data_IF_061012302219
#
_entry.id   IF_061012302219
#
_cell.length_a   1.000
_cell.length_b   1.000
_cell.length_c   1.000
_cell.angle_alpha   90.00
_cell.angle_beta   90.00
_cell.angle_gamma   90.00
#
_symmetry.space_group_name_H-M   'P 1'
#
loop_
_entity.id
_entity.type
_entity.pdbx_description
1 polymer ?
#
# COMPACT_ATOMS: atom_id res chain seq x y z
N UNK A 1 6.03 14.02 -18.67
CA UNK A 1 4.75 14.01 -17.66
C UNK A 1 4.18 12.73 -17.22
N UNK A 2 3.96 11.86 -16.61
CA UNK A 2 3.37 10.83 -16.62
C UNK A 2 1.88 10.70 -16.37
N UNK A 3 0.84 10.87 -17.36
CA UNK A 3 -0.30 10.57 -17.15
C UNK A 3 -1.15 9.91 -16.23
N UNK A 4 -2.16 10.32 -15.10
CA UNK A 4 -2.50 8.69 -14.21
C UNK A 4 -3.98 9.23 -14.29
N UNK A 5 -4.93 8.29 -14.47
CA UNK A 5 -6.04 8.41 -14.16
C UNK A 5 -6.36 7.62 -13.08
N UNK A 6 -7.37 7.86 -11.55
CA UNK A 6 -7.53 7.25 -10.64
C UNK A 6 -8.58 6.48 -10.50
N UNK A 7 -8.86 5.25 -10.75
CA UNK A 7 -10.63 4.65 -10.78
C UNK A 7 -10.92 4.12 -9.19
N UNK A 8 -11.84 4.97 -8.40
CA UNK A 8 -12.50 4.73 -7.01
C UNK A 8 -11.41 5.72 -6.01
N UNK A 9 -12.18 6.69 -6.02
CA UNK A 9 -11.38 8.33 -5.21
C UNK A 9 -11.98 7.70 -3.18
N UNK A 10 -11.74 6.70 -3.19
CA UNK A 10 -12.27 6.32 -1.56
C UNK A 10 -10.46 6.92 -0.68
N UNK A 11 -10.34 6.06 0.35
CA UNK A 11 -9.06 6.69 1.38
C UNK A 11 -7.58 6.46 0.08
N UNK A 12 -7.38 4.98 -0.02
CA UNK A 12 -6.07 5.23 -0.98
C UNK A 12 -6.17 5.92 -2.66
N UNK A 13 -6.98 6.10 -3.07
CA UNK A 13 -7.41 7.04 -4.58
C UNK A 13 -7.58 8.32 -4.05
N UNK A 14 -7.53 8.82 -3.06
CA UNK A 14 -7.29 10.63 -2.13
C UNK A 14 -5.98 10.45 -1.57
N UNK A 15 -5.18 9.24 -1.34
CA UNK A 15 -4.25 9.42 -0.56
C UNK A 15 -2.96 9.19 -1.70
N UNK A 16 -3.14 8.56 -3.09
CA UNK A 16 -2.45 9.06 -4.19
C UNK A 16 -2.71 10.41 -4.93
N UNK A 17 -3.64 10.42 -4.77
CA UNK A 17 -4.04 12.14 -5.32
C UNK A 17 -3.23 12.97 -4.51
N UNK A 18 -3.44 13.49 -3.09
CA UNK A 18 -3.14 13.94 -2.43
C UNK A 18 -0.54 13.56 -2.51
N UNK A 19 -0.65 12.69 -2.57
CA UNK A 19 1.04 11.83 -2.56
C UNK A 19 1.37 12.38 -4.14
N UNK A 20 0.82 13.00 -4.82
CA UNK A 20 1.20 12.91 -6.21
C UNK A 20 1.78 14.21 -6.38
N UNK A 21 1.08 15.33 -5.48
CA UNK A 21 2.26 16.63 -5.01
C UNK A 21 3.40 16.80 -5.02
N UNK A 22 3.97 15.59 -4.38
CA UNK A 22 4.98 15.12 -4.16
C UNK A 22 6.16 14.36 -4.90
N UNK A 23 5.54 14.17 -6.15
CA UNK A 23 5.36 13.19 -7.51
C UNK A 23 5.82 13.91 -8.84
N UNK A 24 6.40 14.81 -9.11
CA UNK A 24 6.43 16.04 -10.11
C UNK A 24 6.73 15.78 -11.38
N UNK A 25 7.16 14.27 -11.65
CA UNK A 25 6.92 13.93 -12.94
C UNK A 25 5.47 13.24 -13.18
N UNK A 26 4.53 12.93 -12.41
CA UNK A 26 3.37 12.49 -12.57
C UNK A 26 2.17 13.52 -12.61
N UNK A 27 1.21 13.26 -13.46
CA UNK A 27 -0.09 14.29 -13.37
C UNK A 27 -1.15 13.35 -13.38
N UNK A 28 -2.13 13.60 -12.38
CA UNK A 28 -3.33 13.30 -12.50
C UNK A 28 -4.51 14.06 -13.65
N UNK A 29 -4.94 13.11 -14.16
CA UNK A 29 -5.77 13.65 -15.68
C UNK A 29 -6.92 13.66 -15.41
N UNK A 30 -7.64 12.93 -14.43
CA UNK A 30 -8.56 12.78 -14.47
C UNK A 30 -9.28 11.40 -13.01
N UNK A 31 -10.71 11.32 -12.55
CA UNK A 31 -10.85 10.52 -11.78
C UNK A 31 -12.00 10.30 -11.62
N UNK A 32 -12.25 8.93 -11.44
CA UNK A 32 -13.55 8.78 -11.69
C UNK A 32 -14.53 7.48 -10.00
N UNK A 33 -15.35 8.26 -9.74
CA UNK A 33 -16.17 7.94 -8.37
C UNK A 33 -17.64 8.31 -8.73
N UNK A 34 -18.42 7.23 -8.06
CA UNK A 34 -19.88 7.79 -7.86
C UNK A 34 -20.60 9.06 -7.12
N UNK A 35 -19.54 9.04 -6.52
CA UNK A 35 -19.86 10.45 -5.64
C UNK A 35 -19.83 11.83 -6.34
N UNK A 36 -20.90 12.87 -6.21
CA UNK A 36 -20.65 14.08 -7.02
C UNK A 36 -19.02 14.90 -6.80
N UNK A 37 -18.99 15.37 -7.64
CA UNK A 37 -17.11 16.32 -7.71
C UNK A 37 -17.50 17.35 -6.50
N UNK A 38 -18.55 18.02 -5.95
CA UNK A 38 -18.74 18.69 -4.51
C UNK A 38 -18.04 17.90 -3.52
N UNK A 39 -18.87 16.79 -3.08
CA UNK A 39 -18.62 15.93 -1.90
C UNK A 39 -17.15 15.22 -2.45
N UNK A 40 -16.42 15.34 -3.43
CA UNK A 40 -14.73 14.22 -3.29
C UNK A 40 -14.71 15.82 -3.16
N UNK A 41 -14.45 17.06 -3.77
CA UNK A 41 -13.91 18.10 -3.37
C UNK A 41 -13.63 18.10 -1.70
N UNK A 42 -14.95 17.99 -0.86
CA UNK A 42 -15.14 18.18 0.49
C UNK A 42 -14.38 17.12 1.34
N UNK A 43 -13.82 15.96 0.55
CA UNK A 43 -13.72 15.23 1.03
C UNK A 43 -12.11 14.79 1.10
N UNK A 44 -11.68 15.46 -0.33
CA UNK A 44 -9.94 15.86 -0.37
C UNK A 44 -9.67 16.60 0.56
N UNK A 45 -10.41 18.00 0.77
CA UNK A 45 -10.35 19.28 1.10
C UNK A 45 -10.30 18.70 2.82
N UNK A 46 -10.88 17.92 3.48
CA UNK A 46 -10.48 17.63 5.08
C UNK A 46 -10.33 15.99 5.04
N UNK A 47 -10.15 15.74 5.67
CA UNK A 47 -9.60 14.84 6.22
C UNK A 47 -8.98 14.40 7.98
N UNK A 48 -9.52 13.46 8.65
CA UNK A 48 -9.48 13.10 10.09
C UNK A 48 -7.63 13.06 10.18
N UNK A 49 -7.01 12.29 9.76
CA UNK A 49 -5.84 11.26 9.87
C UNK A 49 -4.66 12.45 9.16
N UNK A 50 -4.80 12.66 8.17
CA UNK A 50 -4.03 13.46 7.19
C UNK A 50 -4.21 15.26 7.19
N UNK A 51 -4.89 15.80 7.82
CA UNK A 51 -5.50 16.95 7.80
C UNK A 51 -5.94 17.64 7.12
N UNK A 52 -6.00 18.94 7.04
CA UNK A 52 -6.31 19.66 5.84
C UNK A 52 -6.04 19.51 4.48
N UNK A 53 -5.99 19.55 3.17
CA UNK A 53 -5.36 19.57 2.12
C UNK A 53 -4.64 21.25 2.13
N UNK A 54 -3.13 20.77 2.08
CA UNK A 54 -2.17 21.69 1.61
C UNK A 54 -2.39 22.34 0.41
N UNK A 55 -3.54 23.38 0.04
CA UNK A 55 -3.94 24.12 -1.33
C UNK A 55 -4.82 24.68 -1.14
N UNK A 56 -5.51 24.80 -2.31
CA UNK A 56 -6.59 24.95 -2.43
C UNK A 56 -8.15 23.93 -3.54
N UNK A 57 -9.13 24.25 -2.59
CA UNK A 57 -9.67 22.78 -3.36
C UNK A 57 -11.07 23.23 -3.34
N UNK A 58 -11.55 23.41 -5.02
CA UNK A 58 -12.99 23.71 -5.26
C UNK A 58 -13.49 22.49 -6.17
N UNK A 59 -14.85 22.94 -6.70
CA UNK A 59 -15.63 21.96 -7.69
C UNK A 59 -16.75 22.99 -8.60
N UNK A 60 -16.79 22.12 -9.87
CA UNK A 60 -17.93 22.45 -10.60
C UNK A 60 -18.57 21.11 -10.57
N UNK A 61 -19.61 21.44 -11.73
CA UNK A 61 -20.64 20.30 -11.63
C UNK A 61 -19.91 18.77 -12.27
N UNK A 62 -18.71 18.52 -12.73
CA UNK A 62 -18.41 17.75 -13.55
C UNK A 62 -16.63 17.78 -13.41
N UNK A 63 -16.39 18.62 -12.37
CA UNK A 63 -14.32 18.34 -11.89
C UNK A 63 -14.45 18.34 -10.63
N UNK A 64 -13.39 18.44 -10.27
CA UNK A 64 -12.35 19.57 -9.03
C UNK A 64 -11.70 20.31 -9.20
N UNK A 65 -11.40 21.49 -8.34
CA UNK A 65 -10.10 22.31 -9.00
C UNK A 65 -9.44 22.06 -7.99
N UNK A 66 -8.01 21.82 -8.08
CA UNK A 66 -6.94 21.76 -7.03
C UNK A 66 -6.27 23.04 -7.51
N UNK A 67 -5.54 23.81 -6.63
CA UNK A 67 -4.19 24.86 -7.30
C UNK A 67 -4.49 25.04 -8.36
N UNK A 68 -6.16 25.58 -8.46
CA UNK A 68 -6.52 26.31 -10.02
C UNK A 68 -6.34 25.57 -10.84
N UNK A 69 -6.31 24.14 -10.62
CA UNK A 69 -6.28 23.18 -11.89
C UNK A 69 -7.55 22.49 -11.78
N UNK A 70 -8.35 22.38 -13.12
CA UNK A 70 -9.34 21.49 -12.99
C UNK A 70 -9.18 20.11 -13.36
N UNK A 71 -9.67 19.12 -12.65
CA UNK A 71 -9.60 17.49 -13.12
C UNK A 71 -10.76 17.04 -13.14
N UNK A 72 -10.94 16.47 -14.22
CA UNK A 72 -12.47 16.24 -14.71
C UNK A 72 -12.67 14.63 -13.87
N UNK A 73 -13.84 15.01 -13.50
CA UNK A 73 -14.65 13.69 -12.38
C UNK A 73 -15.89 13.05 -13.03
N UNK A 74 -15.43 11.26 -13.46
CA UNK A 74 -16.24 10.91 -14.16
C UNK A 74 -17.17 9.74 -12.88
N UNK A 75 -18.55 9.59 -13.42
CA UNK A 75 -18.94 8.68 -12.38
C UNK A 75 -20.13 7.74 -13.34
N UNK A 76 -18.59 6.78 -13.51
CA UNK A 76 -18.83 5.39 -14.57
C UNK A 76 -18.68 4.12 -13.57
N UNK A 77 -20.08 3.32 -13.75
CA UNK A 77 -19.93 1.89 -13.19
C UNK A 77 -18.76 0.96 -13.80
N UNK A 78 -18.60 0.93 -15.40
CA UNK A 78 -17.76 0.17 -16.01
C UNK A 78 -17.01 0.78 -16.45
N UNK A 79 -15.96 -0.43 -16.30
CA UNK A 79 -14.43 0.67 -16.49
C UNK A 79 -14.32 0.86 -17.82
N UNK A 80 -14.85 -0.19 -18.95
CA UNK A 80 -14.65 0.18 -20.43
C UNK A 80 -15.62 1.50 -21.20
N UNK A 81 -16.05 1.95 -20.36
CA UNK A 81 -16.91 3.10 -21.03
C UNK A 81 -16.32 4.55 -20.08
N UNK A 82 -14.84 4.43 -19.62
CA UNK A 82 -14.45 5.26 -19.05
C UNK A 82 -13.82 6.15 -20.00
N UNK A 83 -13.73 7.35 -19.73
CA UNK A 83 -12.82 8.45 -20.99
C UNK A 83 -11.06 8.55 -20.86
N UNK A 84 -10.27 7.46 -20.43
CA UNK A 84 -9.25 7.42 -20.36
C UNK A 84 -8.42 7.80 -21.27
N UNK A 85 -9.04 7.14 -23.00
CA UNK A 85 -8.02 7.66 -23.97
C UNK A 85 -7.96 8.89 -24.11
N UNK A 86 -9.22 9.88 -24.15
CA UNK A 86 -9.51 10.90 -24.07
C UNK A 86 -8.96 11.92 -23.19
N UNK A 87 -8.80 11.78 -22.09
CA UNK A 87 -8.17 12.12 -21.02
C UNK A 87 -6.67 12.19 -21.04
N UNK A 88 -6.19 11.43 -21.93
CA UNK A 88 -4.39 11.01 -22.26
C UNK A 88 -3.98 10.29 -20.73
N UNK A 89 -4.44 9.23 -20.48
CA UNK A 89 -4.93 8.91 -19.18
C UNK A 89 -3.50 7.52 -19.49
N UNK A 90 -2.20 7.30 -18.82
CA UNK A 90 -1.37 6.20 -19.86
C UNK A 90 -1.68 5.08 -18.68
N UNK A 91 -1.11 5.42 -17.72
CA UNK A 91 -1.37 4.88 -16.47
C UNK A 91 -2.99 4.87 -15.44
N UNK A 92 -3.62 3.95 -14.69
CA UNK A 92 -4.94 3.42 -13.83
C UNK A 92 -4.53 3.12 -12.99
N UNK A 93 -4.81 4.29 -11.25
CA UNK A 93 -4.55 3.16 -10.53
C UNK A 93 -6.25 2.79 -10.35
N UNK A 94 -5.89 1.93 -9.77
CA UNK A 94 -7.23 0.99 -9.19
C UNK A 94 -7.39 0.89 -7.88
N UNK A 95 -8.26 1.65 -7.51
CA UNK A 95 -8.52 1.90 -6.10
C UNK A 95 -9.97 1.50 -5.27
N UNK A 96 -10.63 1.01 -6.14
CA UNK A 96 -12.19 0.74 -5.92
C UNK A 96 -11.93 -0.97 -5.41
N UNK A 97 -11.07 -1.66 -5.23
CA UNK A 97 -11.27 -2.95 -5.17
C UNK A 97 -11.98 -3.90 -5.81
N UNK A 98 -12.44 -3.51 -6.55
CA UNK A 98 -13.66 -4.53 -7.49
C UNK A 98 -13.13 -4.94 -8.30
N UNK A 99 -12.25 -4.62 -9.25
CA UNK A 99 -11.22 -4.93 -10.16
C UNK A 99 -9.46 -5.89 -10.17
N UNK A 100 -10.04 -6.42 -9.39
CA UNK A 100 -8.57 -7.12 -8.90
C UNK A 100 -8.13 -8.16 -9.71
N UNK A 101 -8.52 -8.62 -11.02
CA UNK A 101 -7.64 -9.79 -11.73
C UNK A 101 -8.10 -8.65 -13.26
N UNK A 102 -6.88 -9.55 -13.90
CA UNK A 102 -6.83 -9.25 -15.12
C UNK A 102 -7.87 -8.63 -15.74
N UNK A 103 -9.26 -9.94 -15.94
CA UNK A 103 -10.34 -9.69 -16.56
C UNK A 103 -10.88 -8.67 -16.17
N UNK A 104 -11.11 -8.20 -15.16
CA UNK A 104 -11.72 -7.49 -14.48
C UNK A 104 -11.51 -5.82 -14.68
N UNK A 105 -9.87 -6.09 -14.72
CA UNK A 105 -9.48 -4.70 -15.02
C UNK A 105 -9.37 -4.20 -16.53
N UNK A 106 -9.80 -5.26 -17.35
CA UNK A 106 -9.35 -5.03 -19.02
C UNK A 106 -10.14 -4.05 -19.31
N UNK A 107 -11.39 -3.61 -18.92
CA UNK A 107 -12.03 -2.49 -19.17
C UNK A 107 -11.39 -0.80 -18.95
N UNK A 108 -10.22 -1.04 -18.19
CA UNK A 108 -9.36 0.33 -18.36
C UNK A 108 -8.61 0.21 -19.29
N UNK A 109 -8.65 -0.82 -19.87
CA UNK A 109 -7.32 -0.88 -21.50
C UNK A 109 -8.42 -0.48 -22.35
N UNK A 110 -9.66 -1.29 -22.53
CA UNK A 110 -10.63 -0.80 -23.64
C UNK A 110 -10.78 0.54 -23.74
N UNK A 111 -10.59 1.10 -22.54
CA UNK A 111 -10.79 2.68 -22.27
C UNK A 111 -10.38 3.84 -22.70
N UNK A 112 -8.71 3.18 -22.97
CA UNK A 112 -7.80 3.53 -23.94
C UNK A 112 -6.73 4.14 -22.42
N UNK A 113 -6.16 3.39 -21.56
CA UNK A 113 -5.11 3.18 -20.61
C UNK A 113 -4.24 2.01 -21.46
N UNK A 114 -3.19 2.66 -21.16
CA UNK A 114 -2.09 1.18 -21.51
C UNK A 114 -1.85 0.22 -20.12
N UNK A 115 -1.39 0.84 -19.02
CA UNK A 115 -1.28 0.31 -17.68
C UNK A 115 -2.29 0.50 -17.04
N UNK A 116 -2.65 -0.40 -15.69
CA UNK A 116 -2.89 -0.51 -14.49
C UNK A 116 -2.51 -1.08 -13.31
N UNK A 117 -2.12 -0.19 -12.61
CA UNK A 117 -1.86 -0.53 -11.35
C UNK A 117 -2.92 -0.88 -10.30
N UNK A 118 -3.15 -2.09 -9.61
CA UNK A 118 -4.18 -2.06 -8.81
C UNK A 118 -3.37 -2.00 -7.37
N UNK A 119 -4.36 -1.16 -6.67
CA UNK A 119 -3.72 -0.49 -4.99
C UNK A 119 -4.05 -1.82 -3.99
N UNK A 120 -4.42 -3.34 -4.37
CA UNK A 120 -4.40 -4.07 -3.62
C UNK A 120 -4.01 -5.14 -4.16
N UNK A 121 -3.97 -6.47 -3.32
CA UNK A 121 -3.16 -7.60 -3.52
C UNK A 121 -4.39 -8.24 -5.09
N UNK A 122 -3.85 -8.43 -6.13
CA UNK A 122 -4.46 -9.38 -7.01
C UNK A 122 -5.07 -10.89 -6.86
N UNK A 123 -6.16 -11.13 -7.27
CA UNK A 123 -7.28 -12.02 -7.01
C UNK A 123 -6.80 -13.03 -7.96
N UNK A 124 -5.51 -13.08 -8.86
CA UNK A 124 -5.46 -14.35 -9.86
C UNK A 124 -4.28 -14.02 -10.20
N UNK A 125 -3.48 -14.44 -11.29
CA UNK A 125 -2.12 -14.45 -11.93
C UNK A 125 -1.55 -13.11 -11.85
N UNK A 126 -1.90 -11.82 -11.76
CA UNK A 126 -1.36 -10.54 -11.87
C UNK A 126 0.06 -10.44 -11.17
N UNK A 127 0.64 -10.16 -11.50
CA UNK A 127 2.26 -9.73 -11.32
C UNK A 127 1.82 -8.84 -9.96
N UNK A 128 2.75 -9.52 -8.93
CA UNK A 128 2.58 -7.98 -7.60
C UNK A 128 4.35 -7.78 -7.07
N UNK A 129 4.17 -6.20 -6.78
CA UNK A 129 5.49 -5.66 -6.96
C UNK A 129 5.49 -5.12 -5.50
N UNK A 130 6.55 -4.99 -4.78
CA UNK A 130 7.14 -4.07 -3.96
C UNK A 130 8.44 -3.44 -4.28
N UNK A 131 8.37 -2.01 -4.14
CA UNK A 131 9.22 -1.17 -4.39
C UNK A 131 10.14 -1.74 -3.75
N UNK A 132 11.75 -1.56 -4.39
CA UNK A 132 12.86 -1.85 -3.76
C UNK A 132 13.09 -3.39 -3.47
N UNK A 133 12.16 -4.02 -3.36
CA UNK A 133 12.25 -5.89 -3.23
C UNK A 133 12.17 -6.20 -4.19
N UNK A 134 11.35 -6.11 -5.86
CA UNK A 134 11.25 -7.19 -6.71
C UNK A 134 10.76 -6.16 -7.90
N UNK A 135 10.54 -4.83 -7.95
CA UNK A 135 10.21 -3.82 -8.79
C UNK A 135 11.06 -4.03 -10.12
N UNK A 136 12.39 -4.40 -10.05
CA UNK A 136 13.69 -4.63 -11.10
C UNK A 136 13.13 -5.53 -11.85
N UNK A 137 11.79 -6.49 -11.48
CA UNK A 137 11.21 -7.65 -11.94
C UNK A 137 10.15 -6.85 -13.16
N UNK A 138 10.35 -5.95 -13.14
CA UNK A 138 8.91 -5.57 -13.79
C UNK A 138 9.71 -5.02 -15.78
N UNK A 139 8.71 -5.92 -16.13
CA UNK A 139 9.08 -5.59 -17.78
C UNK A 139 8.12 -4.79 -18.26
N UNK A 140 8.18 -4.11 -20.04
CA UNK A 140 7.35 -3.50 -20.36
C UNK A 140 5.98 -4.12 -21.01
N UNK A 141 6.16 -5.35 -21.38
CA UNK A 141 4.38 -6.30 -21.62
C UNK A 141 4.01 -6.75 -20.56
N UNK A 142 4.43 -6.27 -19.24
CA UNK A 142 3.41 -6.31 -18.56
C UNK A 142 1.81 -5.30 -18.37
N UNK A 143 0.82 -5.24 -18.52
CA UNK A 143 -0.38 -4.44 -18.63
C UNK A 143 -0.74 -4.41 -17.63
N UNK A 144 -1.05 -5.18 -16.37
CA UNK A 144 -1.68 -5.31 -15.53
C UNK A 144 -0.33 -5.77 -14.09
N UNK A 145 -0.48 -4.48 -13.30
CA UNK A 145 0.36 -5.08 -11.93
C UNK A 145 -0.59 -4.32 -10.27
N UNK A 146 -0.12 -5.36 -9.52
CA UNK A 146 -0.40 -4.92 -8.31
C UNK A 146 0.66 -4.43 -7.20
N UNK A 147 0.18 -3.58 -6.41
CA UNK A 147 1.23 -2.93 -5.40
C UNK A 147 1.31 -3.35 -4.20
N UNK A 148 0.79 -4.99 -4.20
CA UNK A 148 0.39 -5.98 -3.48
C UNK A 148 -0.32 -5.14 -2.29
N UNK A 149 -0.67 -5.60 -0.89
CA UNK A 149 -1.28 -4.66 0.40
C UNK A 149 -0.08 -3.73 0.62
N UNK A 150 -0.49 -2.72 1.87
CA UNK A 150 -0.26 -1.76 2.84
C UNK A 150 1.29 -3.24 3.98
N UNK A 151 0.46 -4.54 4.10
CA UNK A 151 0.74 -5.23 5.23
C UNK A 151 2.37 -5.58 4.39
N UNK A 152 2.17 -5.92 3.05
CA UNK A 152 2.90 -6.88 2.33
C UNK A 152 4.12 -5.69 2.37
N UNK A 153 3.99 -4.36 1.97
CA UNK A 153 4.84 -3.72 1.82
C UNK A 153 5.70 -3.20 2.96
N UNK A 154 5.33 -3.12 4.12
CA UNK A 154 5.87 -3.20 5.19
C UNK A 154 7.32 -4.56 5.73
N UNK A 155 6.00 -5.67 5.26
CA UNK A 155 6.67 -7.00 6.09
C UNK A 155 8.12 -7.62 4.71
N UNK A 156 7.93 -7.37 3.19
CA UNK A 156 8.94 -7.41 2.51
C UNK A 156 10.09 -7.23 3.06
N UNK A 157 10.37 -5.66 2.76
CA UNK A 157 12.13 -5.43 3.06
C UNK A 157 12.47 -5.90 4.30
N UNK A 158 11.73 -6.33 5.60
CA UNK A 158 12.40 -6.65 6.89
C UNK A 158 12.40 -7.96 6.70
N UNK A 159 11.93 -8.88 5.66
CA UNK A 159 12.06 -10.26 5.75
C UNK A 159 13.24 -10.53 4.66
N UNK A 160 13.48 -9.15 3.37
CA UNK A 160 14.75 -9.35 2.36
C UNK A 160 15.70 -9.30 3.28
N UNK A 161 15.84 -8.28 4.18
CA UNK A 161 17.20 -8.16 4.90
C UNK A 161 17.37 -9.27 5.74
N UNK A 162 16.65 -9.90 6.30
CA UNK A 162 16.85 -11.47 6.81
C UNK A 162 16.55 -12.79 6.29
N UNK A 163 16.06 -12.63 5.07
CA UNK A 163 16.64 -13.60 4.21
C UNK A 163 18.16 -13.50 3.57
N UNK A 164 18.09 -12.89 3.51
CA UNK A 164 19.36 -12.08 2.45
C UNK A 164 20.97 -12.71 3.21
N UNK A 165 20.44 -12.43 4.52
CA UNK A 165 21.60 -12.26 5.07
C UNK A 165 21.74 -13.86 6.04
N UNK A 166 20.51 -14.30 6.32
CA UNK A 166 20.80 -15.28 7.30
C UNK A 166 20.31 -16.54 6.90
N UNK A 167 18.95 -16.36 6.01
CA UNK A 167 17.95 -16.99 5.35
C UNK A 167 16.97 -17.26 6.18
N UNK A 168 15.77 -17.22 6.21
CA UNK A 168 14.54 -17.92 6.89
C UNK A 168 14.18 -18.87 6.27
N UNK A 169 13.75 -20.02 7.81
CA UNK A 169 13.53 -21.15 7.63
C UNK A 169 11.95 -21.58 7.38
N UNK A 170 11.33 -20.53 8.56
CA UNK A 170 10.03 -20.38 8.43
C UNK A 170 9.48 -19.23 9.64
N UNK A 171 8.18 -18.88 9.64
CA UNK A 171 7.80 -17.61 10.44
C UNK A 171 6.50 -17.37 10.41
N UNK A 172 6.54 -16.88 11.39
CA UNK A 172 5.29 -16.25 11.72
C UNK A 172 4.65 -14.56 11.88
N UNK A 173 3.33 -13.63 10.72
CA UNK A 173 3.37 -12.18 11.19
C UNK A 173 2.34 -12.54 11.90
N UNK A 174 2.16 -11.29 12.50
CA UNK A 174 1.09 -10.55 13.23
C UNK A 174 1.17 -9.15 12.63
N UNK A 175 0.37 -8.95 12.28
CA UNK A 175 0.09 -7.12 11.62
C UNK A 175 -1.38 -6.77 12.72
N UNK A 176 -0.80 -5.88 14.02
CA UNK A 176 -1.58 -5.25 14.58
C UNK A 176 -2.21 -3.77 13.69
N UNK A 177 -3.49 -4.08 13.50
CA UNK A 177 -3.29 -3.03 12.14
C UNK A 177 -4.19 -2.06 12.58
N UNK A 178 -4.51 -0.69 11.99
CA UNK A 178 -5.39 0.28 12.41
C UNK A 178 -7.22 -0.27 11.76
N UNK A 179 -8.26 0.35 12.00
CA UNK A 179 -9.52 0.34 11.36
C UNK A 179 -9.23 0.79 9.97
N UNK A 180 -9.97 0.14 9.15
CA UNK A 180 -10.03 0.38 7.49
C UNK A 180 -11.95 0.26 7.57
N UNK A 181 -12.15 0.79 6.04
CA UNK A 181 -13.43 1.29 5.53
C UNK A 181 -14.30 0.05 5.38
N UNK A 182 -14.03 -1.28 5.07
CA UNK A 182 -14.64 -2.25 5.58
C UNK A 182 -15.19 -3.00 6.49
N UNK A 183 -14.77 -2.67 7.87
CA UNK A 183 -15.20 -2.86 8.93
C UNK A 183 -16.18 -2.01 9.52
N UNK A 184 -16.86 -2.17 10.39
CA UNK A 184 -18.48 -1.90 11.55
C UNK A 184 -18.01 -0.87 12.23
N UNK A 185 -18.78 0.31 12.48
CA UNK A 185 -19.07 1.44 13.47
C UNK A 185 -19.52 0.59 14.77
N UNK A 186 -20.41 0.09 14.61
CA UNK A 186 -21.24 -0.37 15.39
C UNK A 186 -21.78 -2.02 15.27
N UNK A 187 -21.87 -2.97 16.25
CA UNK A 187 -22.19 -4.39 15.91
C UNK A 187 -23.52 -4.15 14.78
N UNK A 188 -22.98 -4.68 13.55
CA UNK A 188 -23.41 -5.30 12.34
C UNK A 188 -23.53 -6.14 11.66
N UNK A 189 -24.43 -6.87 10.86
CA UNK A 189 -24.14 -8.22 9.76
C UNK A 189 -22.98 -8.12 8.94
N UNK A 190 -22.19 -8.95 8.96
CA UNK A 190 -21.35 -9.67 8.47
C UNK A 190 -21.17 -11.30 7.27
N UNK A 191 -21.81 -11.36 6.95
CA UNK A 191 -22.11 -13.03 6.43
C UNK A 191 -20.97 -13.49 6.48
N UNK A 192 -19.72 -13.04 5.70
CA UNK A 192 -18.39 -13.69 5.27
C UNK A 192 -17.41 -13.79 6.42
N UNK A 193 -17.17 -12.42 7.64
CA UNK A 193 -16.42 -12.15 8.44
C UNK A 193 -17.31 -11.86 9.74
N UNK A 194 -17.88 -12.49 10.55
CA UNK A 194 -18.49 -12.39 11.81
C UNK A 194 -18.10 -11.67 12.72
N UNK A 195 -16.60 -11.70 12.86
CA UNK A 195 -15.59 -10.77 13.80
C UNK A 195 -15.40 -8.96 13.39
N UNK A 196 -15.53 -9.01 12.06
CA UNK A 196 -15.54 -7.69 11.04
C UNK A 196 -17.14 -6.92 11.21
N UNK A 197 -17.78 -7.85 11.45
CA UNK A 197 -19.33 -7.45 11.95
C UNK A 197 -19.15 -6.68 12.89
N UNK A 198 -18.18 -6.42 13.98
CA UNK A 198 -17.86 -6.40 15.41
C UNK A 198 -17.68 -4.90 15.11
N UNK A 199 -18.08 -3.89 16.19
CA UNK A 199 -18.15 -2.47 16.18
C UNK A 199 -16.13 -1.98 16.78
N UNK A 200 -15.54 -1.63 15.46
CA UNK A 200 -14.84 -1.72 15.35
C UNK A 200 -13.97 -0.62 16.59
N UNK A 201 -14.13 0.65 16.88
CA UNK A 201 -13.56 1.37 18.15
C UNK A 201 -13.90 0.90 19.47
N UNK A 202 -14.68 -0.04 19.65
CA UNK A 202 -14.36 -1.35 20.77
C UNK A 202 -13.72 -2.09 21.22
N UNK A 203 -12.56 -2.69 20.20
CA UNK A 203 -12.96 -4.43 20.25
C UNK A 203 -11.49 -4.25 19.33
N UNK A 204 -10.63 -5.43 20.18
CA UNK A 204 -9.77 -6.17 19.35
C UNK A 204 -9.94 -7.28 18.71
N UNK A 205 -9.93 -7.00 17.02
CA UNK A 205 -10.43 -8.19 15.95
C UNK A 205 -9.80 -8.61 15.56
N UNK A 206 -9.34 -10.09 15.68
CA UNK A 206 -8.69 -11.30 14.98
C UNK A 206 -9.41 -10.96 13.59
N UNK A 207 -8.35 -11.23 12.37
CA UNK A 207 -8.73 -11.23 11.32
C UNK A 207 -7.98 -11.95 10.51
N UNK A 208 -8.29 -12.56 9.35
CA UNK A 208 -7.48 -13.40 8.13
C UNK A 208 -6.52 -12.15 7.23
N UNK A 209 -5.06 -12.46 7.66
CA UNK A 209 -4.38 -11.44 6.49
C UNK A 209 -3.53 -12.59 5.29
N UNK A 210 -3.92 -11.65 3.55
CA UNK A 210 -2.69 -12.79 3.05
C UNK A 210 -1.62 -12.14 2.65
N UNK A 211 -1.24 -11.25 3.70
CA UNK A 211 0.10 -10.48 3.74
C UNK A 211 1.23 -11.26 3.48
N UNK A 212 1.19 -12.20 4.18
CA UNK A 212 2.23 -12.85 4.78
C UNK A 212 2.88 -14.08 3.48
N UNK A 213 2.02 -14.69 3.07
CA UNK A 213 1.94 -15.46 1.77
C UNK A 213 2.11 -14.85 0.61
N UNK A 214 1.85 -13.72 0.27
CA UNK A 214 2.05 -12.31 -0.82
C UNK A 214 3.80 -12.43 -0.76
N UNK A 215 3.98 -12.05 0.75
CA UNK A 215 5.81 -12.24 0.38
C UNK A 215 6.23 -13.71 -0.75
N UNK A 216 5.70 -14.42 -0.45
CA UNK A 216 6.11 -15.74 -0.77
C UNK A 216 5.85 -15.59 -2.46
N UNK A 217 4.85 -13.92 -3.14
CA UNK A 217 4.90 -14.21 -4.73
C UNK A 217 6.02 -12.87 -5.15
N UNK A 218 6.72 -12.51 -4.28
CA UNK A 218 7.70 -10.88 -4.12
C UNK A 218 8.76 -11.49 -4.02
N UNK A 219 8.93 -12.72 -2.86
CA UNK A 219 10.92 -13.27 -2.58
C UNK A 219 9.97 -14.47 -2.57
N UNK A 220 10.22 -15.04 -3.63
CA UNK A 220 10.07 -16.71 -4.36
C UNK A 220 10.72 -17.96 -3.33
N UNK A 221 11.86 -17.00 -2.59
CA UNK A 221 12.79 -18.60 -1.63
C UNK A 221 11.82 -18.39 -0.46
N UNK A 222 10.57 -17.57 -0.30
CA UNK A 222 9.95 -17.42 1.12
C UNK A 222 8.90 -17.84 0.69
N UNK A 223 8.50 -18.63 -0.51
CA UNK A 223 6.89 -19.18 -0.46
C UNK A 223 6.95 -20.19 0.58
N UNK A 224 5.64 -20.77 0.79
CA UNK A 224 5.27 -21.71 1.83
C UNK A 224 5.96 -21.59 3.56
N UNK A 225 7.11 -20.19 3.27
CA UNK A 225 7.64 -20.37 4.80
C UNK A 225 6.90 -19.23 5.90
N UNK A 226 6.63 -18.23 5.18
CA UNK A 226 5.38 -17.87 6.08
C UNK A 226 4.34 -16.96 6.00
N UNK A 227 3.46 -17.49 7.00
CA UNK A 227 2.09 -16.89 7.46
C UNK A 227 1.71 -16.27 8.15
N UNK A 228 0.48 -15.63 8.75
CA UNK A 228 0.17 -14.72 9.64
C UNK A 228 -1.33 -14.52 9.46
N UNK A 229 -1.48 -13.48 10.68
CA UNK A 229 -2.82 -12.83 10.92
C UNK A 229 -2.45 -11.39 11.15
N UNK A 230 -3.70 -10.77 11.11
CA UNK A 230 -4.33 -10.06 11.58
C UNK A 230 -4.75 -9.24 12.91
N UNK A 231 -4.63 -8.20 13.74
CA UNK A 231 -5.43 -8.09 15.09
C UNK A 231 -5.99 -6.77 14.59
N UNK A 232 -6.83 -6.28 14.62
CA UNK A 232 -7.84 -4.87 14.36
C UNK A 232 -7.78 -4.55 15.65
N UNK A 233 -7.11 -2.75 15.86
CA UNK A 233 -7.82 -2.45 16.95
C UNK A 233 -7.85 -0.80 16.52
N UNK A 234 -8.29 -0.20 17.98
CA UNK A 234 -8.99 1.29 17.65
C UNK A 234 -8.19 2.07 17.37
N UNK A 235 -7.43 2.10 16.44
CA UNK A 235 -6.03 3.56 15.94
C UNK A 235 -7.14 3.60 15.18
N UNK A 236 -6.93 4.82 13.64
CA UNK A 236 -7.30 4.97 12.99
C UNK A 236 -6.29 5.22 11.47
N UNK A 237 -5.27 5.07 11.96
CA UNK A 237 -3.94 4.80 11.01
C UNK A 237 -2.76 4.40 11.78
N UNK A 238 -2.00 4.05 10.95
CA UNK A 238 -0.59 3.43 11.29
C UNK A 238 -0.44 2.14 12.13
N UNK A 239 -0.01 1.14 11.51
CA UNK A 239 -0.08 -0.34 11.50
C UNK A 239 1.13 -0.61 12.08
N UNK A 240 1.16 -2.00 12.48
CA UNK A 240 2.75 -2.73 12.84
C UNK A 240 2.93 -3.99 12.67
N UNK A 241 4.07 -4.34 12.38
CA UNK A 241 3.82 -5.84 11.30
C UNK A 241 4.81 -6.13 12.99
N UNK A 242 4.56 -7.62 13.79
CA UNK A 242 4.98 -8.08 14.48
C UNK A 242 5.85 -9.82 13.42
N UNK A 243 7.21 -9.68 13.28
CA UNK A 243 7.83 -10.97 12.37
C UNK A 243 8.55 -11.78 13.24
N UNK A 244 7.92 -13.11 13.49
CA UNK A 244 8.92 -14.05 14.35
C UNK A 244 9.60 -14.93 13.56
N UNK A 245 10.70 -15.13 13.51
CA UNK A 245 10.96 -16.18 12.35
C UNK A 245 12.06 -17.31 13.02
N UNK A 246 12.24 -18.26 12.13
CA UNK A 246 13.53 -18.82 12.64
C UNK A 246 14.34 -18.61 11.53
N UNK A 247 15.47 -18.54 11.88
CA UNK A 247 17.01 -18.15 10.71
C UNK A 247 17.89 -19.51 10.24
N UNK A 248 17.78 -19.47 9.04
CA UNK A 248 19.07 -20.70 8.71
C UNK A 248 20.63 -20.79 9.48
N UNK A 249 20.97 -19.77 9.68
CA UNK A 249 21.93 -19.02 10.07
C UNK A 249 21.95 -18.86 11.69
N UNK A 250 22.90 -18.53 12.79
CA UNK A 250 22.94 -17.93 13.77
C UNK A 250 23.13 -16.03 13.79
N UNK A 251 22.08 -15.57 14.10
CA UNK A 251 22.74 -13.91 14.02
C UNK A 251 22.51 -13.59 15.83
N UNK A 252 23.20 -12.94 16.17
CA UNK A 252 22.57 -11.62 17.25
C UNK A 252 22.10 -10.54 16.82
N UNK A 253 20.88 -10.36 17.46
CA UNK A 253 20.21 -9.00 17.58
C UNK A 253 20.96 -8.13 17.39
N UNK A 254 21.81 -7.28 17.37
CA UNK A 254 22.48 -6.59 17.50
C UNK A 254 23.15 -6.13 15.47
N UNK A 255 23.39 -8.03 15.18
CA UNK A 255 23.87 -8.17 13.47
C UNK A 255 22.94 -7.70 12.97
N UNK A 256 21.22 -8.13 13.51
CA UNK A 256 19.91 -7.65 12.89
C UNK A 256 19.71 -6.55 12.70
N UNK A 257 19.97 -5.33 14.23
CA UNK A 257 19.54 -3.90 13.85
C UNK A 257 20.44 -3.33 12.74
N UNK A 258 22.06 -3.68 12.98
CA UNK A 258 22.97 -3.22 12.38
C UNK A 258 22.61 -3.72 10.50
N UNK A 259 22.58 -4.64 9.74
CA UNK A 259 21.95 -5.01 8.44
C UNK A 259 20.83 -4.27 8.45
N UNK A 260 19.27 -4.14 9.31
CA UNK A 260 18.58 -3.35 9.28
C UNK A 260 18.87 -1.83 8.86
N UNK A 261 19.60 -0.96 9.50
CA UNK A 261 20.06 0.26 9.68
C UNK A 261 20.87 0.06 7.90
N UNK A 262 21.45 -0.72 7.93
CA UNK A 262 22.51 -0.29 6.89
C UNK A 262 22.09 -0.85 5.55
N UNK A 263 20.58 -1.51 5.05
CA UNK A 263 19.51 -2.05 4.44
C UNK A 263 18.98 -0.31 4.14
N UNK A 264 18.56 0.13 4.92
CA UNK A 264 17.85 1.72 5.49
C UNK A 264 18.39 2.66 4.65
N UNK A 265 19.41 2.99 4.76
CA UNK A 265 20.58 3.90 4.46
C UNK A 265 21.18 3.85 3.19
N UNK A 266 21.19 2.50 2.65
CA UNK A 266 21.68 1.80 1.79
C UNK A 266 20.05 1.65 0.38
N UNK A 267 20.37 0.31 0.18
CA UNK A 267 19.79 -0.46 -0.92
C UNK A 267 17.90 -0.24 -0.78
N UNK A 268 17.50 0.01 0.56
CA UNK A 268 16.11 0.57 0.87
C UNK A 268 15.98 1.49 1.09
N UNK A 269 16.78 2.42 0.97
CA UNK A 269 16.76 3.40 1.23
C UNK A 269 15.45 4.73 0.66
N UNK A 270 14.08 5.62 1.57
CA UNK A 270 13.49 5.67 0.95
C UNK A 270 11.67 4.62 1.42
N UNK A 271 12.05 3.39 1.74
CA UNK A 271 11.56 2.64 1.93
C UNK A 271 11.27 1.84 3.22
N UNK A 272 12.57 1.30 3.75
CA UNK A 272 12.98 1.05 4.95
C UNK A 272 13.40 2.04 6.28
N UNK A 273 13.08 2.32 6.79
CA UNK A 273 13.25 3.06 7.79
C UNK A 273 13.93 2.10 9.16
N UNK A 274 14.82 3.32 9.84
CA UNK A 274 15.13 2.31 11.44
C UNK A 274 15.28 3.21 12.24
N UNK A 275 14.67 3.09 13.97
CA UNK A 275 14.46 4.03 14.67
C UNK A 275 15.07 3.02 15.60
N UNK A 276 15.71 4.04 17.05
CA UNK A 276 16.18 3.43 18.09
C UNK A 276 15.16 4.22 19.23
N UNK A 277 13.93 5.00 19.07
CA UNK A 277 13.61 5.70 19.83
C UNK A 277 12.44 4.92 20.29
N UNK A 278 12.06 5.27 21.49
CA UNK A 278 10.64 4.97 22.42
C UNK A 278 9.70 5.13 21.62
N UNK A 279 9.34 4.73 20.68
CA UNK A 279 8.03 5.46 19.76
C UNK A 279 6.88 4.50 19.72
N UNK A 280 5.71 5.27 19.50
CA UNK A 280 4.27 4.49 19.29
C UNK A 280 3.92 4.84 17.76
N UNK A 281 2.67 4.61 17.38
CA UNK A 281 2.22 4.46 16.15
C UNK A 281 1.96 5.91 15.98
N UNK A 282 1.52 6.48 16.17
CA UNK A 282 1.42 8.11 16.02
C UNK A 282 2.00 9.15 15.26
N UNK A 283 3.46 8.58 16.10
CA UNK A 283 4.73 8.79 15.38
C UNK A 283 5.05 8.92 13.78
N UNK A 284 4.61 8.10 13.43
CA UNK A 284 4.71 7.49 11.66
C UNK A 284 3.33 7.96 10.94
N UNK A 285 2.61 8.56 11.24
CA UNK A 285 1.71 9.45 10.71
C UNK A 285 2.30 10.11 9.09
N UNK A 286 2.21 10.18 8.27
CA UNK A 286 2.80 10.44 7.02
C UNK A 286 4.29 10.39 7.12
N UNK A 287 4.45 8.91 7.26
CA UNK A 287 5.83 8.95 6.98
C UNK A 287 5.62 7.73 5.45
N UNK A 288 6.06 8.56 4.55
CA UNK A 288 6.42 7.73 3.25
C UNK A 288 7.28 6.46 2.76
N UNK A 289 7.81 5.95 3.89
CA UNK A 289 8.34 4.80 3.97
C UNK A 289 7.41 3.74 4.31
N UNK A 290 7.34 2.33 4.30
CA UNK A 290 6.48 1.59 3.65
C UNK A 290 6.35 0.46 4.96
N UNK A 291 7.74 0.59 5.59
CA UNK A 291 8.58 -0.05 6.39
C UNK A 291 9.77 0.52 7.50
N UNK A 292 9.30 1.24 8.82
CA UNK A 292 10.31 1.53 9.52
C UNK A 292 10.59 0.34 10.93
N UNK A 293 11.44 -0.11 10.77
CA UNK A 293 12.21 -0.95 11.59
C UNK A 293 12.52 -0.88 13.22
N UNK A 294 11.76 -0.98 13.98
CA UNK A 294 11.95 -0.43 15.41
C UNK A 294 13.29 -1.77 16.13
N UNK A 295 14.39 -1.39 16.11
CA UNK A 295 15.55 -1.58 16.74
C UNK A 295 15.33 -2.21 18.41
N UNK A 296 14.54 -1.62 19.12
CA UNK A 296 14.31 -1.37 20.46
C UNK A 296 12.99 -2.56 21.07
N UNK A 297 12.11 -2.45 19.85
CA UNK A 297 11.14 -3.45 20.22
C UNK A 297 10.81 -5.10 19.49
N UNK A 298 12.18 -5.41 19.00
CA UNK A 298 12.56 -6.91 18.62
C UNK A 298 13.12 -7.41 19.95
N UNK A 299 12.93 -8.69 19.82
CA UNK A 299 13.17 -9.35 20.58
C UNK A 299 14.28 -10.63 20.10
N UNK A 300 15.12 -11.28 20.70
CA UNK A 300 16.10 -12.52 20.34
C UNK A 300 15.86 -13.88 21.21
N UNK A 301 15.18 -14.57 21.18
CA UNK A 301 15.06 -15.34 21.90
C UNK A 301 16.28 -16.64 21.94
N UNK A 302 16.58 -17.06 20.89
CA UNK A 302 18.01 -17.21 20.88
C UNK A 302 19.03 -16.60 19.22
N UNK A 303 20.00 -17.00 18.78
CA UNK A 303 20.46 -16.99 17.50
C UNK A 303 19.83 -17.24 16.69
N UNK A 304 19.12 -18.03 16.58
CA UNK A 304 18.29 -18.57 15.19
C UNK A 304 16.52 -18.23 15.41
N UNK A 305 16.37 -17.90 16.85
CA UNK A 305 14.64 -17.48 16.85
C UNK A 305 14.25 -15.94 17.58
N UNK A 306 14.14 -15.20 16.66
CA UNK A 306 13.75 -13.67 16.24
C UNK A 306 12.35 -13.25 16.12
N UNK A 307 12.26 -12.20 16.62
CA UNK A 307 11.39 -11.41 16.79
C UNK A 307 11.78 -10.19 16.41
N UNK A 308 11.29 -9.49 15.40
CA UNK A 308 11.56 -8.03 14.67
C UNK A 308 10.18 -7.61 14.52
N UNK A 309 10.34 -5.67 14.82
CA UNK A 309 9.11 -5.35 14.67
C UNK A 309 9.13 -4.06 13.70
N UNK A 310 8.24 -3.92 13.10
CA UNK A 310 8.51 -2.91 12.03
C UNK A 310 7.31 -1.51 11.42
N UNK A 311 6.77 -0.56 11.75
CA UNK A 311 6.09 -0.08 11.77
C UNK A 311 5.84 0.75 10.24
N UNK A 312 4.34 0.95 10.01
CA UNK A 312 3.85 1.69 8.99
C UNK A 312 2.86 2.58 8.92
N UNK A 313 2.56 3.71 8.24
CA UNK A 313 1.22 4.02 7.99
C UNK A 313 0.75 3.65 6.56
N UNK A 314 -0.31 2.95 7.15
CA UNK A 314 -1.25 1.98 5.77
C UNK A 314 -1.75 2.44 5.07
N UNK A 315 -1.65 4.05 4.97
CA UNK A 315 -2.56 5.06 4.13
C UNK A 315 -1.56 5.41 2.86
N UNK A 316 -0.85 6.46 3.75
CA UNK A 316 0.30 7.47 3.07
C UNK A 316 1.41 6.58 2.13
N UNK A 317 2.14 5.80 3.14
CA UNK A 317 3.35 5.46 2.71
C UNK A 317 3.12 4.17 1.77
N UNK A 318 1.66 3.49 1.73
CA UNK A 318 1.46 2.59 0.69
C UNK A 318 0.91 3.74 -0.50
N UNK A 319 0.20 4.32 -0.63
CA UNK A 319 -0.31 5.78 -1.60
C UNK A 319 1.20 6.15 -2.29
N UNK A 320 1.80 6.24 -1.73
CA UNK A 320 3.31 7.24 -2.26
C UNK A 320 4.38 5.96 -3.17
N UNK A 321 3.96 4.38 -2.49
CA UNK A 321 4.73 3.14 -2.97
C UNK A 321 4.04 3.44 -4.16
N UNK A 322 2.60 3.45 -4.38
CA UNK A 322 1.81 3.14 -5.63
C UNK A 322 2.52 4.23 -6.88
N UNK A 323 2.72 5.06 -6.42
CA UNK A 323 3.38 5.99 -7.39
C UNK A 323 4.89 5.96 -7.75
N UNK A 324 5.35 5.47 -7.06
CA UNK A 324 6.78 5.34 -7.31
C UNK A 324 6.81 4.17 -8.31
N UNK A 325 5.87 3.29 -8.23
CA UNK A 325 6.16 1.95 -8.48
C UNK A 325 5.30 2.58 -10.53
N UNK A 326 4.22 2.95 -10.60
CA UNK A 326 4.03 4.09 -11.73
C UNK A 326 5.52 4.49 -12.44
N UNK A 327 6.19 5.18 -11.50
CA UNK A 327 7.41 5.89 -12.46
C UNK A 327 8.50 4.87 -12.57
N UNK A 328 8.44 3.62 -11.56
CA UNK A 328 9.01 2.64 -12.15
C UNK A 328 8.71 1.81 -13.48
N UNK A 329 7.47 1.81 -13.50
CA UNK A 329 7.20 1.26 -14.75
C UNK A 329 7.28 1.83 -16.10
N UNK A 330 6.90 3.47 -15.96
CA UNK A 330 7.36 4.56 -16.90
C UNK A 330 8.72 4.73 -17.56
N UNK A 331 9.89 4.51 -16.51
CA UNK A 331 11.37 4.41 -16.63
C UNK A 331 11.59 2.97 -17.81
N UNK A 332 10.92 2.07 -17.23
CA UNK A 332 11.10 0.63 -18.15
C UNK A 332 10.85 0.51 -19.69
N UNK A 333 9.08 1.07 -19.56
CA UNK A 333 8.53 1.69 -20.84
C UNK A 333 9.25 2.46 -21.55
N UNK A 334 10.12 3.31 -21.54
CA UNK A 334 10.71 4.15 -22.26
C UNK A 334 12.14 3.97 -22.14
N UNK A 335 12.39 3.10 -22.13
CA UNK A 335 13.85 2.85 -22.67
C UNK A 335 14.15 2.08 -24.20
#
# INVERSE_FOLDING_TARGET
MIKVGINGFGRIGRMVFRASFAHPDIEIVGINDLCSPDYLAYMLKYDTMHGQFNGTVDSTDTSIIVNGKEIPVCAVKNPAELPWGKLGAEYVVESTGLFLTQEKAQGHIDAGAKKVVMSAPSKDGTPMFVVGVNDDKYTSDMTFVSNASCTTNCLAPIAKVLNDNWGITDGLMTTVHSTTATQKTVDGPSMKDWRGGRAAAGNIIPSSTGAAKAVGKVIPELNGKLTGMSMRVPTLDVSVVDLTVNLAKPAKYEEICAAMKAASEGELKGILGYTEDAVVSSDFLGDARTSIFDAKAGIALTDTFVKVVSWYDNEWGYSNKVLDLIERMYTVDHK
#
